data_IF_591214299224
#
_entry.id   IF_591214299224
#
_cell.length_a   1.000
_cell.length_b   1.000
_cell.length_c   1.000
_cell.angle_alpha   90.00
_cell.angle_beta   90.00
_cell.angle_gamma   90.00
#
_symmetry.space_group_name_H-M   'P 1'
#
loop_
_entity.id
_entity.type
_entity.pdbx_description
1 polymer ?
#
# COMPACT_ATOMS: atom_id res chain seq x y z
N UNK A 1 -14.69 -0.44 -18.12
CA UNK A 1 -13.37 -1.42 -17.76
C UNK A 1 -12.54 -1.61 -17.09
N UNK A 2 -12.19 -2.74 -15.80
CA UNK A 2 -11.29 -2.86 -14.76
C UNK A 2 -10.52 -2.74 -15.15
N UNK A 3 -9.59 -1.22 -14.69
CA UNK A 3 -8.13 -0.92 -15.26
C UNK A 3 -6.85 -2.00 -14.12
N UNK A 4 -7.54 -3.48 -14.06
CA UNK A 4 -6.69 -3.83 -12.78
C UNK A 4 -5.70 -4.79 -13.24
N UNK A 5 -4.79 -4.92 -13.08
CA UNK A 5 -3.84 -5.91 -13.85
C UNK A 5 -4.15 -7.14 -13.13
N UNK A 6 -3.60 -8.60 -14.01
CA UNK A 6 -3.65 -9.62 -13.51
C UNK A 6 -2.52 -9.96 -12.37
N UNK A 7 -1.54 -9.60 -12.52
CA UNK A 7 -0.71 -9.32 -11.19
C UNK A 7 -1.27 -8.52 -10.16
N UNK A 8 -2.19 -7.73 -10.06
CA UNK A 8 -2.80 -6.73 -8.98
C UNK A 8 -4.26 -7.83 -8.10
N UNK A 9 -4.84 -8.87 -9.45
CA UNK A 9 -5.86 -9.52 -8.82
C UNK A 9 -5.24 -11.12 -8.35
N UNK A 10 -4.33 -11.72 -8.40
CA UNK A 10 -3.32 -12.40 -8.02
C UNK A 10 -2.75 -11.77 -6.56
N UNK A 11 -2.45 -10.80 -6.65
CA UNK A 11 -1.60 -10.18 -5.39
C UNK A 11 -3.50 -10.16 -3.80
N UNK A 12 -4.38 -9.44 -4.62
CA UNK A 12 -5.46 -9.61 -3.98
C UNK A 12 -5.97 -10.63 -3.36
N UNK A 13 -5.88 -11.85 -4.52
CA UNK A 13 -6.66 -13.48 -4.03
C UNK A 13 -5.50 -14.23 -2.88
N UNK A 14 -4.37 -13.78 -3.40
CA UNK A 14 -3.30 -14.46 -2.38
C UNK A 14 -3.82 -14.03 -0.53
N UNK A 15 -3.49 -13.03 -0.66
CA UNK A 15 -4.10 -12.19 1.05
C UNK A 15 -5.67 -12.72 1.00
N UNK A 16 -6.70 -12.87 0.05
CA UNK A 16 -7.93 -13.41 0.56
C UNK A 16 -7.75 -15.32 1.15
N UNK A 17 -6.70 -15.77 0.27
CA UNK A 17 -6.31 -17.05 1.01
C UNK A 17 -5.61 -17.21 1.92
N UNK A 18 -4.66 -16.22 2.96
CA UNK A 18 -4.20 -15.96 4.19
C UNK A 18 -5.38 -15.37 4.89
N UNK A 19 -6.50 -14.68 4.51
CA UNK A 19 -7.54 -14.39 5.61
C UNK A 19 -7.00 -12.91 6.12
N UNK A 20 -5.85 -12.20 5.31
CA UNK A 20 -5.68 -10.86 5.72
C UNK A 20 -6.29 -9.88 4.98
N UNK A 21 -7.48 -9.28 5.62
CA UNK A 21 -8.44 -7.86 5.13
C UNK A 21 -7.31 -6.65 4.57
N UNK A 22 -6.64 -6.75 5.74
CA UNK A 22 -5.76 -5.27 5.58
C UNK A 22 -4.95 -5.21 4.68
N UNK A 23 -4.21 -6.60 4.36
CA UNK A 23 -3.32 -6.47 2.80
C UNK A 23 -3.48 -7.15 1.82
N UNK A 24 -4.70 -7.44 1.47
CA UNK A 24 -5.91 -7.03 0.48
C UNK A 24 -6.08 -5.68 0.23
N UNK A 25 -6.29 -5.00 1.18
CA UNK A 25 -6.79 -3.67 1.16
C UNK A 25 -5.52 -3.18 0.42
N UNK A 26 -4.72 -2.60 1.38
CA UNK A 26 -3.66 -2.52 0.65
C UNK A 26 -3.10 -2.45 -0.32
N UNK A 27 -3.12 -3.80 -1.00
CA UNK A 27 -2.65 -4.53 -2.32
C UNK A 27 -3.82 -3.23 -3.47
N UNK A 28 -5.62 -3.37 -2.93
CA UNK A 28 -6.05 -3.04 -3.94
C UNK A 28 -6.05 -1.25 -3.77
N UNK A 29 -5.02 -0.56 -2.91
CA UNK A 29 -4.85 1.06 -2.88
C UNK A 29 -3.88 1.04 -3.65
N UNK A 30 -3.00 0.03 -3.83
CA UNK A 30 -1.51 0.41 -4.48
C UNK A 30 -1.61 -0.85 -5.78
N UNK A 31 -2.48 -0.34 -6.39
CA UNK A 31 -2.64 -0.78 -7.66
C UNK A 31 -1.45 -0.61 -8.83
N UNK A 32 -1.69 -0.90 -10.00
CA UNK A 32 -0.79 -0.50 -11.25
C UNK A 32 -1.89 0.36 -11.89
N UNK A 33 -2.77 0.34 -11.97
CA UNK A 33 -3.63 1.73 -12.56
C UNK A 33 -3.03 2.86 -12.29
N UNK A 34 -3.14 3.67 -13.07
CA UNK A 34 -2.36 4.89 -13.27
C UNK A 34 -3.18 5.83 -12.74
N UNK A 35 -3.58 5.86 -10.95
CA UNK A 35 -4.04 7.12 -10.75
C UNK A 35 -4.01 7.03 -9.23
N UNK A 36 -4.70 8.11 -8.98
CA UNK A 36 -4.59 7.84 -7.06
C UNK A 36 -5.27 6.61 -6.71
N UNK A 37 -4.50 6.11 -5.16
CA UNK A 37 -5.58 5.45 -4.60
C UNK A 37 -7.05 5.06 -4.48
N UNK A 38 -7.92 4.71 -4.35
CA UNK A 38 -9.49 4.55 -4.94
C UNK A 38 -10.12 4.94 -3.10
N UNK A 39 -10.18 5.66 -2.90
CA UNK A 39 -11.13 6.43 -2.10
C UNK A 39 -11.44 5.72 -0.76
N UNK A 40 -12.59 4.51 -1.13
CA UNK A 40 -13.10 3.06 -0.83
C UNK A 40 -12.01 2.71 0.00
N UNK A 41 -10.78 2.41 -0.70
CA UNK A 41 -9.72 1.76 -0.05
C UNK A 41 -8.87 2.38 0.99
N UNK A 42 -8.76 3.53 0.84
CA UNK A 42 -8.37 4.63 1.90
C UNK A 42 -9.02 4.71 2.74
N UNK A 43 -10.46 4.72 2.67
CA UNK A 43 -11.32 4.72 3.80
C UNK A 43 -11.33 3.65 4.52
N UNK A 44 -11.33 2.73 4.22
CA UNK A 44 -11.33 1.15 4.25
C UNK A 44 -9.98 0.94 5.73
N UNK A 45 -9.04 1.44 5.14
CA UNK A 45 -7.46 1.25 6.16
C UNK A 45 -7.57 2.37 7.02
N UNK A 46 -8.01 3.67 6.61
CA UNK A 46 -8.16 4.44 7.99
C UNK A 46 -9.07 3.82 8.65
N UNK A 47 -10.52 2.93 8.93
CA UNK A 47 -11.26 2.89 9.60
C UNK A 47 -10.99 1.55 10.76
N UNK A 48 -9.60 0.74 9.95
CA UNK A 48 -9.26 -0.30 10.10
C UNK A 48 -8.18 -0.26 11.45
N UNK A 49 -7.47 0.90 10.95
CA UNK A 49 -6.53 1.33 12.09
C UNK A 49 -7.16 2.19 13.79
N UNK A 50 -8.40 2.29 13.51
CA UNK A 50 -9.40 2.43 14.92
C UNK A 50 -9.90 0.83 15.44
N UNK A 51 -9.47 0.16 14.84
CA UNK A 51 -10.09 -1.28 15.48
C UNK A 51 -9.28 -1.57 16.59
N UNK A 52 -9.73 -2.06 17.25
CA UNK A 52 -8.58 -2.34 18.67
C UNK A 52 -7.76 -4.04 18.66
N UNK A 53 -8.27 -4.78 17.44
CA UNK A 53 -7.80 -5.68 17.37
C UNK A 53 -6.76 -5.86 15.96
N UNK A 54 -6.58 -4.83 15.39
CA UNK A 54 -5.88 -4.40 13.85
C UNK A 54 -4.30 -4.86 13.77
N UNK A 55 -4.07 -5.64 13.68
CA UNK A 55 -2.41 -5.68 12.71
C UNK A 55 -1.95 -4.72 12.07
N UNK A 56 -1.59 -3.27 13.15
CA UNK A 56 -0.98 -2.38 12.58
C UNK A 56 0.36 -2.54 11.89
N UNK A 57 1.25 -3.47 12.90
CA UNK A 57 2.99 -3.74 12.33
C UNK A 57 2.65 -4.71 10.56
N UNK A 58 1.24 -5.75 10.53
CA UNK A 58 1.32 -5.71 9.46
C UNK A 58 0.77 -4.89 8.22
N UNK A 59 -0.15 -4.01 8.78
CA UNK A 59 -0.25 -3.25 8.36
C UNK A 59 0.88 -2.65 7.17
N UNK A 60 1.92 -1.72 8.00
CA UNK A 60 2.64 -0.72 7.58
C UNK A 60 3.88 -1.67 6.55
N UNK A 61 4.24 -3.46 7.43
CA UNK A 61 5.31 -3.69 6.52
C UNK A 61 4.17 -3.99 5.16
N UNK A 62 2.96 -4.51 4.60
CA UNK A 62 2.62 -4.52 3.45
C UNK A 62 2.87 -3.17 2.67
N UNK A 63 2.80 -2.62 3.23
CA UNK A 63 3.20 -1.01 2.53
C UNK A 63 4.65 -1.15 1.94
N UNK A 64 5.37 -0.97 3.04
CA UNK A 64 6.82 -0.79 2.92
C UNK A 64 7.20 -2.70 1.38
N UNK A 65 6.73 -3.60 1.41
CA UNK A 65 6.77 -4.90 0.69
C UNK A 65 6.19 -3.86 -0.98
N UNK A 66 5.42 -3.35 -0.37
CA UNK A 66 4.61 -2.87 -1.77
C UNK A 66 5.78 -1.54 -2.31
N UNK A 67 6.13 -0.95 -1.50
CA UNK A 67 7.42 0.04 -1.68
C UNK A 67 8.54 -0.65 -2.39
N UNK A 68 8.61 -2.04 -2.20
CA UNK A 68 9.61 -2.22 -2.99
C UNK A 68 9.27 -2.99 -4.64
N UNK A 69 8.24 -2.53 -4.76
CA UNK A 69 7.98 -2.74 -6.31
C UNK A 69 8.50 -2.84 -7.64
N UNK A 70 8.96 -2.88 -8.76
CA UNK A 70 9.65 -2.23 -9.90
C UNK A 70 8.75 -1.35 -10.65
N UNK A 71 7.60 -1.47 -10.25
CA UNK A 71 6.56 -0.19 -11.00
C UNK A 71 6.38 0.85 -10.08
N UNK A 72 6.89 2.17 -10.97
CA UNK A 72 6.92 3.60 -10.25
C UNK A 72 5.00 3.63 -9.20
N UNK A 73 4.27 2.88 -10.45
CA UNK A 73 2.98 3.81 -9.70
C UNK A 73 2.41 2.81 -8.69
N UNK A 74 2.72 1.44 -8.58
CA UNK A 74 2.61 1.04 -7.19
C UNK A 74 3.75 1.53 -6.07
N UNK A 75 4.75 1.72 -5.90
CA UNK A 75 5.77 2.45 -5.29
C UNK A 75 5.16 3.62 -4.73
N UNK A 76 4.64 4.57 -5.50
CA UNK A 76 3.95 5.87 -5.42
C UNK A 76 2.91 5.63 -4.55
N UNK A 77 2.03 5.24 -4.79
CA UNK A 77 0.55 4.40 -4.02
C UNK A 77 0.68 4.03 -2.66
N UNK A 78 1.93 3.40 -2.33
CA UNK A 78 1.94 3.14 -1.20
C UNK A 78 2.80 4.06 -0.04
N UNK A 79 3.56 4.75 -0.26
CA UNK A 79 3.72 6.25 0.01
C UNK A 79 2.71 6.78 -0.01
N UNK A 80 1.99 7.13 -0.95
CA UNK A 80 0.23 8.47 -0.47
C UNK A 80 -0.19 7.55 0.29
N UNK A 81 -0.49 6.22 0.36
CA UNK A 81 -1.23 5.31 0.80
C UNK A 81 -1.01 5.77 2.31
N UNK A 82 0.39 5.36 2.47
CA UNK A 82 1.10 5.46 3.74
C UNK A 82 0.81 7.14 4.74
N UNK A 83 0.76 8.35 3.94
CA UNK A 83 1.16 9.36 4.22
C UNK A 83 -0.57 9.72 4.88
N UNK A 84 -1.33 9.04 4.09
CA UNK A 84 -2.81 9.41 4.30
C UNK A 84 -3.22 8.68 5.43
N UNK A 85 -3.04 7.06 6.24
CA UNK A 85 -2.89 6.39 6.79
C UNK A 85 -2.39 7.56 8.12
N UNK A 86 -1.00 8.39 7.79
CA UNK A 86 -0.32 9.20 8.88
C UNK A 86 -1.26 9.91 9.10
N UNK A 87 -1.53 10.76 8.39
CA UNK A 87 -3.02 12.14 8.62
C UNK A 87 -4.15 11.80 9.35
N UNK A 88 -4.81 10.80 8.54
CA UNK A 88 -6.26 10.51 8.54
C UNK A 88 -6.74 9.14 9.52
N UNK A 89 -5.86 8.63 9.95
CA UNK A 89 -5.77 7.35 10.64
C UNK A 89 -5.51 7.28 12.02
N UNK A 90 -6.04 6.24 12.91
CA UNK A 90 -5.45 6.22 14.14
C UNK A 90 -3.80 6.87 14.59
N UNK A 91 -3.55 7.59 15.37
CA UNK A 91 -2.12 7.31 16.04
C UNK A 91 -1.58 6.61 15.74
N UNK A 92 -1.60 5.04 16.25
CA UNK A 92 -0.98 4.45 16.76
C UNK A 92 0.14 3.97 15.52
N UNK A 93 -0.86 4.05 14.57
CA UNK A 93 -0.01 3.70 12.83
C UNK A 93 0.89 4.44 12.65
N UNK A 94 1.11 5.95 13.16
CA UNK A 94 2.36 7.02 13.19
C UNK A 94 3.60 6.37 13.87
N UNK A 95 2.96 6.44 14.95
CA UNK A 95 3.42 5.82 16.41
C UNK A 95 4.51 4.41 15.98
N UNK A 96 3.85 3.35 15.63
CA UNK A 96 4.17 2.79 15.05
C UNK A 96 5.55 2.86 14.02
N UNK A 97 5.20 3.41 13.15
CA UNK A 97 6.42 4.08 11.75
C UNK A 97 7.25 4.41 12.63
N UNK A 98 7.14 5.81 14.15
CA UNK A 98 8.58 6.22 14.84
C UNK A 98 9.26 5.29 15.36
N UNK A 99 8.70 4.19 15.34
CA UNK A 99 9.08 3.19 16.88
C UNK A 99 10.42 2.14 15.60
N UNK A 100 10.30 2.60 14.21
CA UNK A 100 10.84 1.70 13.51
C UNK A 100 12.30 2.33 13.17
N UNK A 101 13.69 1.40 12.76
CA UNK A 101 15.22 2.11 12.94
C UNK A 101 14.91 2.36 11.62
N UNK A 102 14.25 1.85 10.51
CA UNK A 102 13.91 1.75 9.10
C UNK A 102 12.30 1.89 8.58
N UNK A 103 12.28 2.65 7.66
CA UNK A 103 11.39 2.84 6.93
C UNK A 103 11.32 2.52 5.64
N UNK A 104 11.29 3.53 4.89
CA UNK A 104 11.22 3.09 2.97
C UNK A 104 12.99 3.19 2.70
N UNK A 105 13.20 2.87 1.54
CA UNK A 105 14.76 2.80 1.08
C UNK A 105 14.08 2.93 -0.30
N UNK A 106 14.18 3.88 -0.74
CA UNK A 106 14.04 4.43 -1.92
C UNK A 106 14.91 5.61 -2.84
N UNK A 107 15.88 5.50 -2.18
CA UNK A 107 17.04 6.52 -3.08
C UNK A 107 17.82 6.49 -3.75
N UNK A 108 17.37 4.94 -4.39
CA UNK A 108 18.20 4.22 -5.70
C UNK A 108 17.08 4.24 -6.57
N UNK A 109 15.70 4.39 -6.26
CA UNK A 109 14.78 3.67 -7.15
C UNK A 109 15.02 4.52 -8.15
N UNK A 110 14.67 3.85 -9.66
CA UNK A 110 14.25 3.55 -10.95
C UNK A 110 13.85 3.13 -11.32
N UNK A 111 12.04 3.51 -12.29
CA UNK A 111 11.71 2.13 -12.84
C UNK A 111 12.06 2.68 -14.82
N UNK A 112 12.15 1.96 -15.17
CA UNK A 112 12.61 2.24 -16.37
C UNK A 112 11.60 1.96 -17.92
N UNK A 113 10.67 1.45 -17.13
CA UNK A 113 9.45 1.35 -18.36
C UNK A 113 8.57 2.22 -19.19
N UNK A 114 9.29 3.88 -18.74
CA UNK A 114 8.72 4.63 -19.67
C UNK A 114 9.96 5.22 -20.61
N UNK A 115 10.68 4.38 -20.65
CA UNK A 115 11.85 4.44 -22.05
C UNK A 115 11.40 4.59 -23.32
N UNK A 116 10.30 4.25 -23.93
CA UNK A 116 9.63 3.45 -25.10
C UNK A 116 8.77 4.42 -25.74
N UNK A 117 8.12 5.62 -24.87
CA UNK A 117 7.02 6.50 -25.33
C UNK A 117 7.68 7.67 -25.71
N UNK A 118 8.80 7.76 -26.76
CA UNK A 118 8.86 9.13 -27.04
C UNK A 118 9.46 8.76 -28.58
#
# INVERSE_FOLDING_TARGET
MSGQTLTDRIAAAQYQLTGSDVARAVCKATTHEVMAPKKKHLEYLISTTNETNVNIPQMADTLFERSTNASWVVVFKALTTTHHICIYGNERFIQYLASRTSLFNLSNFIDKTGSHVI
#
